data_IF_468189214554
#
_entry.id   IF_468189214554
#
_cell.length_a   1.000
_cell.length_b   1.000
_cell.length_c   1.000
_cell.angle_alpha   90.00
_cell.angle_beta   90.00
_cell.angle_gamma   90.00
#
_symmetry.space_group_name_H-M   'P 1'
#
loop_
_entity.id
_entity.type
_entity.pdbx_description
1 polymer ?
#
# COMPACT_ATOMS: atom_id res chain seq x y z
N UNK A 1 49.89 18.02 -8.38
CA UNK A 1 48.14 18.39 -7.75
C UNK A 1 47.58 16.99 -8.51
N UNK A 2 46.70 16.04 -7.51
CA UNK A 2 46.17 14.94 -7.57
C UNK A 2 44.55 15.43 -7.20
N UNK A 3 43.96 15.07 -8.59
CA UNK A 3 42.50 15.34 -8.50
C UNK A 3 42.07 14.86 -7.26
N UNK A 4 41.16 15.47 -6.20
CA UNK A 4 40.70 14.50 -5.79
C UNK A 4 39.56 13.52 -6.38
N UNK A 5 39.28 11.85 -6.18
CA UNK A 5 38.51 10.92 -6.42
C UNK A 5 37.54 11.33 -5.53
N UNK A 6 36.49 11.85 -6.56
CA UNK A 6 35.11 11.01 -6.25
C UNK A 6 34.90 10.67 -5.36
N UNK A 7 34.55 10.72 -3.92
CA UNK A 7 33.62 9.29 -2.84
C UNK A 7 32.47 8.96 -3.50
N UNK A 8 32.82 7.98 -4.61
CA UNK A 8 30.69 7.22 -4.55
C UNK A 8 30.17 7.19 -3.42
N UNK A 9 29.80 7.97 -2.91
CA UNK A 9 28.50 7.25 -1.65
C UNK A 9 27.89 6.77 -2.38
N UNK A 10 27.33 5.55 -2.38
CA UNK A 10 26.46 4.40 -2.96
C UNK A 10 24.59 5.49 -2.87
N UNK A 11 24.55 6.80 -3.22
CA UNK A 11 22.84 7.54 -3.24
C UNK A 11 23.10 8.12 -4.07
N UNK A 12 22.41 6.95 -4.93
CA UNK A 12 22.32 7.71 -6.62
C UNK A 12 20.66 7.88 -7.02
N UNK A 13 20.55 8.98 -7.58
CA UNK A 13 19.40 9.20 -7.72
C UNK A 13 18.49 9.25 -7.31
N UNK A 14 17.67 10.14 -6.25
CA UNK A 14 16.10 10.47 -5.40
C UNK A 14 15.52 11.52 -6.20
N UNK A 15 14.31 10.52 -6.83
CA UNK A 15 13.23 11.15 -7.05
C UNK A 15 12.61 11.58 -5.90
N UNK A 16 11.91 12.94 -5.88
CA UNK A 16 11.01 13.82 -4.69
C UNK A 16 9.83 13.91 -5.64
N UNK A 17 8.66 13.86 -5.12
CA UNK A 17 6.97 14.99 -5.40
C UNK A 17 6.43 14.94 -4.36
N UNK A 18 5.87 15.94 -4.31
CA UNK A 18 4.62 16.30 -2.89
C UNK A 18 3.97 14.59 -2.67
N UNK A 19 3.91 13.77 -3.36
CA UNK A 19 3.39 12.49 -2.98
C UNK A 19 4.01 10.86 -2.63
N UNK A 20 5.55 11.05 -2.92
CA UNK A 20 6.43 10.16 -2.79
C UNK A 20 7.93 10.61 -2.91
N UNK A 21 8.50 9.34 -2.42
CA UNK A 21 10.43 9.85 -2.69
C UNK A 21 10.59 8.40 -2.62
N UNK A 22 11.44 8.50 -4.03
CA UNK A 22 12.40 7.24 -4.39
C UNK A 22 13.96 6.95 -4.27
N UNK A 23 14.35 6.23 -3.68
CA UNK A 23 15.52 6.05 -3.06
C UNK A 23 16.20 5.00 -3.98
N UNK A 24 17.64 5.17 -4.60
CA UNK A 24 18.02 3.49 -5.65
C UNK A 24 19.41 3.45 -4.31
N UNK A 25 19.33 2.13 -4.12
CA UNK A 25 20.83 1.86 -3.16
C UNK A 25 21.39 0.93 -4.33
N UNK A 26 22.32 1.07 -4.69
CA UNK A 26 23.47 0.60 -5.93
C UNK A 26 24.56 -0.15 -5.28
N UNK A 27 24.51 -1.03 -4.43
CA UNK A 27 25.16 -2.34 -4.25
C UNK A 27 25.77 -3.41 -5.16
N UNK A 28 26.44 -4.27 -4.54
CA UNK A 28 26.51 -5.49 -5.57
C UNK A 28 24.79 -6.26 -5.82
N UNK A 29 23.77 -5.70 -4.99
CA UNK A 29 22.66 -5.95 -4.85
C UNK A 29 21.77 -4.19 -5.02
N UNK A 30 20.90 -4.41 -5.77
CA UNK A 30 20.30 -2.91 -5.95
C UNK A 30 18.54 -3.32 -5.24
N UNK A 31 18.07 -2.19 -4.21
CA UNK A 31 17.13 -2.24 -3.29
C UNK A 31 16.61 -1.24 -4.16
N UNK A 32 15.70 -0.99 -4.04
CA UNK A 32 14.94 0.44 -4.17
C UNK A 32 14.29 0.89 -3.10
N UNK A 33 14.02 1.78 -2.85
CA UNK A 33 13.04 2.37 -1.52
C UNK A 33 12.27 3.20 -1.80
N UNK A 34 11.12 3.14 -1.06
CA UNK A 34 9.85 4.06 -1.60
C UNK A 34 9.38 4.33 -0.58
N UNK A 35 9.19 5.73 -0.24
CA UNK A 35 8.83 6.72 0.76
C UNK A 35 7.39 7.21 0.66
N UNK A 36 6.14 6.44 1.21
CA UNK A 36 4.61 7.47 1.00
C UNK A 36 4.48 7.71 2.23
N UNK A 37 4.77 9.21 2.51
CA UNK A 37 4.08 10.01 3.93
C UNK A 37 2.97 10.73 3.64
N UNK A 38 2.25 10.91 3.02
CA UNK A 38 1.56 11.65 2.53
C UNK A 38 -0.06 11.09 2.18
N UNK A 39 -0.87 11.93 1.71
CA UNK A 39 -2.67 11.38 1.74
C UNK A 39 -1.98 10.22 0.12
N UNK A 40 -3.03 9.08 -0.10
CA UNK A 40 -3.36 8.86 -1.30
C UNK A 40 -3.66 9.29 -2.24
N UNK A 41 -3.22 10.39 -3.67
CA UNK A 41 -4.01 10.79 -4.10
C UNK A 41 -4.45 10.41 -5.29
N UNK A 42 -4.47 11.12 -6.18
CA UNK A 42 -5.44 10.55 -7.77
C UNK A 42 -3.70 10.00 -8.59
N UNK A 43 -4.29 8.42 -9.44
CA UNK A 43 -3.31 8.01 -9.93
C UNK A 43 -2.11 8.65 -10.67
N UNK A 44 -2.78 10.03 -11.42
CA UNK A 44 -1.74 10.34 -12.32
C UNK A 44 -0.25 11.34 -11.36
N UNK A 45 -0.52 11.51 -10.13
CA UNK A 45 0.57 11.52 -9.51
C UNK A 45 1.64 11.11 -8.90
N UNK A 46 1.70 9.65 -9.47
CA UNK A 46 2.38 8.53 -9.51
C UNK A 46 2.36 7.82 -10.73
N UNK A 47 2.38 8.60 -11.61
CA UNK A 47 3.36 8.02 -13.23
C UNK A 47 4.73 7.71 -13.04
N UNK A 48 5.53 8.76 -12.21
CA UNK A 48 7.10 8.43 -11.84
C UNK A 48 6.98 7.14 -11.58
N UNK A 49 6.70 7.08 -10.12
CA UNK A 49 6.52 5.41 -9.44
C UNK A 49 6.24 4.73 -10.43
N UNK A 50 4.84 4.84 -10.63
CA UNK A 50 4.84 3.70 -11.65
C UNK A 50 5.79 3.68 -13.46
N UNK A 51 6.04 4.35 -13.48
CA UNK A 51 7.34 4.06 -14.60
C UNK A 51 8.82 3.69 -13.91
N UNK A 52 9.35 3.73 -13.16
CA UNK A 52 10.29 3.07 -11.99
C UNK A 52 9.94 1.72 -11.94
N UNK A 53 8.74 1.55 -11.30
CA UNK A 53 8.41 0.07 -10.71
C UNK A 53 8.35 -1.02 -12.28
N UNK A 54 8.23 -0.24 -13.33
CA UNK A 54 8.11 -1.15 -14.63
C UNK A 54 9.34 -1.16 -15.50
N UNK A 55 10.24 -0.41 -14.83
CA UNK A 55 11.40 -0.45 -15.37
C UNK A 55 12.97 -0.82 -14.08
N UNK A 56 12.71 -1.06 -13.39
CA UNK A 56 13.50 -1.93 -12.56
C UNK A 56 14.88 -2.51 -13.16
N UNK A 57 15.73 -2.37 -12.45
CA UNK A 57 17.32 -3.38 -12.80
C UNK A 57 16.63 -4.68 -12.92
N UNK A 58 18.02 -5.21 -13.66
CA UNK A 58 17.53 -6.59 -13.77
C UNK A 58 18.72 -7.53 -12.60
N UNK A 59 19.22 -6.25 -11.66
CA UNK A 59 19.52 -7.14 -10.63
C UNK A 59 19.62 -6.49 -8.70
N UNK A 60 18.19 -5.81 -9.42
CA UNK A 60 17.18 -5.72 -8.42
C UNK A 60 16.89 -6.74 -8.19
N UNK A 61 16.55 -6.97 -6.44
CA UNK A 61 16.11 -8.10 -5.50
C UNK A 61 14.95 -7.43 -4.87
N UNK A 62 14.59 -6.46 -4.81
CA UNK A 62 13.63 -6.00 -3.64
C UNK A 62 13.39 -4.59 -3.97
N UNK A 63 12.19 -4.09 -3.24
CA UNK A 63 11.32 -3.13 -3.16
C UNK A 63 10.92 -2.99 -1.92
N UNK A 64 11.33 -1.66 -1.30
CA UNK A 64 10.52 -1.14 0.27
C UNK A 64 9.69 -0.11 -0.19
N UNK A 65 8.75 -0.42 0.38
CA UNK A 65 8.27 0.50 0.88
C UNK A 65 8.03 0.88 2.21
N UNK A 66 8.23 2.34 2.13
CA UNK A 66 8.05 2.86 3.67
C UNK A 66 6.87 3.86 3.64
N UNK A 67 5.57 3.40 4.96
CA UNK A 67 4.51 3.60 4.71
C UNK A 67 3.75 4.38 5.92
N UNK A 68 3.56 5.78 6.20
CA UNK A 68 3.18 6.45 7.10
C UNK A 68 2.00 7.28 6.19
N UNK A 69 0.53 7.15 5.87
CA UNK A 69 -0.43 7.86 5.06
C UNK A 69 -1.36 8.11 6.11
N UNK A 70 -2.48 8.24 6.06
CA UNK A 70 -3.74 8.42 6.44
C UNK A 70 -4.71 8.61 5.49
N UNK A 71 -4.46 8.05 4.25
CA UNK A 71 -5.43 7.55 3.35
C UNK A 71 -5.75 8.24 2.06
N UNK A 72 -6.57 8.34 1.47
CA UNK A 72 -7.10 9.45 0.65
C UNK A 72 -7.91 8.58 -0.69
N UNK A 73 -8.11 8.90 -1.47
CA UNK A 73 -8.52 8.19 -2.94
C UNK A 73 -8.75 7.12 -3.57
N UNK A 74 -9.26 6.35 -3.44
CA UNK A 74 -9.47 4.95 -4.33
C UNK A 74 -9.29 4.66 -5.90
N UNK A 75 -9.33 6.04 -6.46
CA UNK A 75 -8.71 6.59 -7.94
C UNK A 75 -6.84 6.36 -7.92
N UNK A 76 -6.66 6.84 -6.59
CA UNK A 76 -5.19 6.47 -6.32
C UNK A 76 -4.71 5.31 -5.95
N UNK A 77 -5.63 4.74 -4.74
CA UNK A 77 -5.52 3.48 -3.93
C UNK A 77 -4.73 2.21 -5.07
N UNK A 78 -6.19 1.78 -5.86
CA UNK A 78 -6.78 1.08 -6.63
C UNK A 78 -5.31 0.61 -7.68
N UNK A 79 -4.70 1.44 -8.35
CA UNK A 79 -3.11 1.50 -9.32
C UNK A 79 -2.16 1.61 -8.34
N UNK A 80 -2.26 1.51 -7.30
CA UNK A 80 -1.06 1.70 -6.68
C UNK A 80 -0.63 0.12 -6.21
N UNK A 81 -1.61 0.12 -5.43
CA UNK A 81 -2.16 -1.28 -4.72
C UNK A 81 -1.88 -2.74 -5.54
N UNK A 82 -1.95 -2.47 -6.79
CA UNK A 82 -2.11 -3.23 -7.89
C UNK A 82 -0.05 -3.16 -8.35
N UNK A 83 -0.31 -1.85 -8.33
CA UNK A 83 1.53 -1.54 -8.66
C UNK A 83 2.62 -2.46 -7.72
N UNK A 84 1.95 -2.58 -6.59
CA UNK A 84 3.21 -3.09 -5.53
C UNK A 84 2.97 -4.60 -5.62
N UNK A 85 1.66 -4.57 -5.71
CA UNK A 85 1.18 -6.07 -5.41
C UNK A 85 2.09 -7.19 -6.64
N UNK A 86 1.70 -6.47 -7.69
CA UNK A 86 2.04 -7.38 -9.35
C UNK A 86 3.39 -6.82 -9.74
N UNK A 87 4.53 -6.46 -8.80
CA UNK A 87 5.48 -6.04 -9.40
C UNK A 87 6.47 -7.12 -9.40
N UNK A 88 7.31 -7.01 -10.69
CA UNK A 88 8.33 -7.89 -10.83
C UNK A 88 8.98 -8.73 -10.09
N UNK A 89 9.25 -7.39 -8.77
CA UNK A 89 10.19 -7.66 -7.93
C UNK A 89 9.36 -7.69 -6.48
N UNK A 90 9.83 -8.82 -5.42
CA UNK A 90 8.82 -8.17 -3.76
C UNK A 90 8.72 -6.94 -3.60
N UNK A 91 7.82 -7.22 -2.85
CA UNK A 91 7.81 -5.31 -2.06
C UNK A 91 7.30 -5.83 -0.72
N UNK A 92 8.67 -5.02 0.19
CA UNK A 92 8.66 -5.16 2.19
C UNK A 92 7.48 -3.84 2.16
N UNK A 93 6.98 -4.26 3.05
CA UNK A 93 6.13 -3.05 3.13
C UNK A 93 7.07 -2.63 5.12
N UNK A 94 6.84 -1.79 4.86
CA UNK A 94 7.48 -1.09 6.32
C UNK A 94 6.15 -0.38 7.03
N UNK A 95 5.15 -0.14 7.99
CA UNK A 95 4.57 0.94 8.30
C UNK A 95 5.45 1.65 9.33
N UNK A 96 5.47 2.74 9.11
CA UNK A 96 6.96 3.32 10.04
C UNK A 96 6.08 4.76 10.73
N UNK A 97 4.74 4.85 10.35
CA UNK A 97 3.41 5.79 11.11
C UNK A 97 2.06 5.71 11.18
N UNK A 98 1.22 6.31 11.62
CA UNK A 98 -0.03 5.85 10.96
C UNK A 98 -0.29 5.34 9.59
N UNK A 99 -1.11 4.45 9.30
CA UNK A 99 -1.70 4.24 8.24
C UNK A 99 -3.50 3.80 8.39
N UNK A 100 -4.01 4.96 8.01
CA UNK A 100 -5.71 4.79 7.85
C UNK A 100 -5.89 4.45 6.23
N UNK A 101 -7.27 4.10 6.46
CA UNK A 101 -8.42 4.08 4.87
C UNK A 101 -7.35 3.34 4.05
N UNK A 102 -7.01 4.26 2.99
CA UNK A 102 -6.39 3.82 1.52
C UNK A 102 -4.86 2.97 2.05
N UNK A 103 -4.38 4.10 2.58
CA UNK A 103 -3.09 3.50 3.74
C UNK A 103 -3.16 2.55 4.33
N UNK A 104 -3.57 2.01 5.31
CA UNK A 104 -3.66 0.64 5.89
C UNK A 104 -4.25 -0.66 4.51
N UNK A 105 -4.92 0.05 3.50
CA UNK A 105 -5.05 -1.38 2.58
C UNK A 105 -3.64 -1.27 1.41
N UNK A 106 -3.12 -0.09 1.27
CA UNK A 106 -1.39 -0.04 0.79
C UNK A 106 -0.83 -0.88 1.34
N UNK A 107 -0.45 -1.21 3.18
CA UNK A 107 0.43 -1.93 3.94
C UNK A 107 0.01 -3.41 3.56
N UNK A 108 -0.74 -3.49 3.05
CA UNK A 108 -1.47 -5.13 2.98
C UNK A 108 -1.02 -5.41 1.08
N UNK A 109 -0.09 -4.58 0.67
CA UNK A 109 -0.05 -5.04 -1.24
C UNK A 109 0.90 -5.29 -1.32
N UNK A 110 2.05 -5.50 0.07
CA UNK A 110 3.58 -5.96 -0.73
C UNK A 110 3.47 -7.87 -0.34
N UNK A 111 4.59 -8.12 -0.67
CA UNK A 111 5.01 -9.87 -0.23
C UNK A 111 4.79 -10.06 1.58
N UNK A 112 5.47 -8.96 1.98
CA UNK A 112 5.26 -8.70 3.94
C UNK A 112 5.22 -7.28 4.23
N UNK A 113 4.62 -7.76 5.63
CA UNK A 113 3.96 -6.16 6.39
C UNK A 113 5.19 -6.37 7.66
N UNK A 114 5.61 -5.14 7.84
CA UNK A 114 6.57 -4.64 9.05
C UNK A 114 6.19 -3.62 9.88
N UNK A 115 5.11 -3.62 11.16
CA UNK A 115 4.57 -2.67 11.70
C UNK A 115 6.06 -2.84 12.77
N UNK A 116 6.34 -1.17 12.61
CA UNK A 116 7.18 -0.40 13.90
C UNK A 116 6.76 -0.14 14.79
N UNK A 117 7.43 0.00 15.69
CA UNK A 117 6.46 0.18 17.52
C UNK A 117 6.12 1.58 17.24
N UNK A 118 5.15 1.81 17.82
CA UNK A 118 4.56 2.73 17.92
C UNK A 118 3.43 3.66 17.57
N UNK A 119 3.30 2.25 15.80
CA UNK A 119 2.57 2.56 14.54
C UNK A 119 0.99 1.36 14.78
N UNK A 120 0.30 2.34 13.74
CA UNK A 120 -1.55 1.68 13.36
C UNK A 120 -1.97 1.36 12.17
N UNK A 121 -2.78 0.41 12.15
CA UNK A 121 -3.73 0.43 11.05
C UNK A 121 -4.89 0.94 11.19
N UNK A 122 -5.48 1.64 10.64
CA UNK A 122 -6.81 1.85 10.89
C UNK A 122 -8.02 1.51 9.20
N UNK A 123 -8.68 0.73 9.30
CA UNK A 123 -9.81 0.38 7.88
C UNK A 123 -11.27 0.80 9.08
N UNK A 124 -11.88 1.55 8.22
CA UNK A 124 -13.09 2.27 7.84
C UNK A 124 -13.81 2.35 6.32
N UNK A 125 -15.48 2.04 6.84
CA UNK A 125 -16.28 1.90 5.54
C UNK A 125 -15.72 3.27 4.46
N UNK A 126 -15.89 3.24 3.22
CA UNK A 126 -16.02 4.30 2.20
C UNK A 126 -16.72 5.55 2.81
N UNK A 127 -15.83 6.53 2.71
CA UNK A 127 -17.19 7.45 2.60
C UNK A 127 -16.68 8.57 0.92
N UNK A 128 -18.24 8.65 0.70
CA UNK A 128 -18.15 9.64 -0.65
C UNK A 128 -19.07 9.90 -0.97
N UNK A 129 -19.41 11.06 -2.18
CA UNK A 129 -20.94 11.35 -2.32
C UNK A 129 -21.02 11.44 -4.01
N UNK A 130 -22.19 11.41 -4.51
CA UNK A 130 -21.98 11.80 -5.95
C UNK A 130 -22.91 12.82 -6.04
N UNK A 131 -22.60 13.40 -7.46
CA UNK A 131 -23.76 14.45 -7.54
C UNK A 131 -24.28 13.97 -9.46
N UNK A 132 -25.80 13.91 -9.03
CA UNK A 132 -25.91 13.91 -10.36
C UNK A 132 -27.40 14.24 -10.54
N UNK A 133 -28.34 13.67 -11.35
CA UNK A 133 -29.82 13.63 -12.17
C UNK A 133 -30.06 11.98 -11.48
N UNK A 134 -31.47 12.54 -10.42
CA UNK A 134 -32.39 10.94 -10.15
C UNK A 134 -31.63 9.79 -10.53
N UNK A 135 -32.30 9.18 -11.60
CA UNK A 135 -32.08 8.31 -11.77
C UNK A 135 -30.42 7.17 -11.99
N UNK A 136 -29.59 8.20 -12.85
CA UNK A 136 -28.38 8.12 -13.12
C UNK A 136 -27.80 8.21 -11.77
N UNK A 137 -27.41 8.90 -10.51
CA UNK A 137 -27.57 8.66 -9.45
C UNK A 137 -27.47 7.88 -8.49
N UNK A 138 -28.91 6.96 -8.83
CA UNK A 138 -29.03 6.02 -8.14
C UNK A 138 -28.43 4.88 -8.39
N UNK A 139 -28.16 4.74 -10.05
CA UNK A 139 -27.45 3.80 -10.49
C UNK A 139 -25.68 3.71 -10.17
N UNK A 140 -25.04 5.17 -10.34
CA UNK A 140 -23.58 5.82 -9.85
C UNK A 140 -23.70 4.93 -7.95
N UNK A 141 -24.25 5.32 -7.37
CA UNK A 141 -24.10 5.30 -6.17
C UNK A 141 -24.22 3.66 -5.98
N UNK A 142 -25.28 2.98 -6.29
CA UNK A 142 -25.49 1.50 -6.11
C UNK A 142 -24.41 0.96 -6.79
N UNK A 143 -23.76 1.22 -8.40
CA UNK A 143 -22.82 0.12 -8.75
C UNK A 143 -21.33 0.73 -7.93
N UNK A 144 -20.80 2.29 -7.66
CA UNK A 144 -19.96 2.43 -7.12
C UNK A 144 -19.62 1.73 -5.79
N UNK A 145 -20.83 1.76 -4.67
CA UNK A 145 -20.50 1.21 -3.54
C UNK A 145 -20.52 -0.41 -3.52
N UNK A 146 -20.97 -1.14 -4.52
CA UNK A 146 -20.85 -2.32 -4.96
C UNK A 146 -19.49 -2.80 -5.38
N UNK A 147 -18.66 -1.98 -6.05
CA UNK A 147 -17.87 -1.88 -6.83
C UNK A 147 -16.60 -1.83 -5.84
N UNK A 148 -16.87 -0.65 -5.10
CA UNK A 148 -16.08 -0.61 -3.38
C UNK A 148 -15.64 -1.60 -2.66
N UNK A 149 -17.09 -2.00 -1.90
CA UNK A 149 -17.16 -3.09 -1.02
C UNK A 149 -16.75 -4.59 -2.01
N UNK A 150 -16.16 -4.54 -2.57
CA UNK A 150 -15.79 -5.47 -3.47
C UNK A 150 -14.09 -5.68 -3.53
N UNK A 151 -14.05 -4.51 -4.12
CA UNK A 151 -12.19 -4.27 -3.87
C UNK A 151 -11.83 -4.26 -2.48
N UNK A 152 -12.54 -3.40 -1.71
CA UNK A 152 -12.02 -3.42 -0.12
C UNK A 152 -12.05 -4.86 0.30
N UNK A 153 -13.06 -5.83 -0.06
CA UNK A 153 -12.64 -7.22 0.66
C UNK A 153 -11.60 -8.03 0.02
N UNK A 154 -11.22 -7.84 -1.29
CA UNK A 154 -9.96 -8.39 -1.98
C UNK A 154 -8.67 -8.14 -1.46
N UNK A 155 -8.76 -6.38 -0.80
CA UNK A 155 -7.21 -5.96 -0.40
C UNK A 155 -7.45 -6.70 1.28
N UNK A 156 -8.23 -6.36 1.51
CA UNK A 156 -8.18 -6.62 3.45
C UNK A 156 -8.49 -8.38 3.73
N UNK A 157 -8.78 -8.85 2.75
CA UNK A 157 -8.78 -10.75 3.27
C UNK A 157 -7.82 -11.43 2.84
N UNK A 158 -7.19 -12.31 3.18
CA UNK A 158 -7.65 -12.62 4.75
C UNK A 158 -7.29 -11.58 6.68
N UNK A 159 -6.44 -10.94 5.93
CA UNK A 159 -5.91 -9.88 6.93
C UNK A 159 -7.09 -9.67 8.11
N UNK A 160 -8.22 -8.78 7.91
CA UNK A 160 -9.00 -8.80 8.47
C UNK A 160 -9.98 -10.43 8.50
N UNK A 161 -10.71 -10.72 9.73
CA UNK A 161 -11.96 -11.59 9.91
C UNK A 161 -13.12 -11.41 9.15
N UNK A 162 -14.02 -12.11 8.87
CA UNK A 162 -15.48 -12.06 8.45
C UNK A 162 -16.30 -11.09 9.13
N UNK A 163 -15.42 -11.36 10.40
CA UNK A 163 -16.65 -10.56 11.47
C UNK A 163 -16.55 -8.89 11.41
N UNK A 164 -14.68 -8.49 11.51
CA UNK A 164 -14.13 -7.40 11.26
C UNK A 164 -15.04 -6.78 9.65
N UNK A 165 -15.06 -7.36 8.63
CA UNK A 165 -15.10 -7.21 7.55
C UNK A 165 -16.63 -7.01 7.58
N UNK A 166 -17.53 -7.56 8.06
CA UNK A 166 -19.15 -7.02 8.22
C UNK A 166 -18.87 -6.06 8.73
N UNK A 167 -18.39 -5.71 9.82
CA UNK A 167 -18.56 -4.60 10.96
C UNK A 167 -18.08 -3.31 10.20
N UNK A 168 -16.91 -3.36 9.43
CA UNK A 168 -17.07 -2.44 8.52
C UNK A 168 -17.78 -2.08 8.01
N UNK A 169 -18.85 -2.93 7.31
CA UNK A 169 -19.77 -2.61 6.28
C UNK A 169 -20.94 -1.95 6.98
N UNK A 170 -20.91 -2.27 8.33
CA UNK A 170 -22.00 -1.15 9.34
C UNK A 170 -21.24 -0.15 9.63
N UNK A 171 -20.49 0.76 9.46
CA UNK A 171 -19.48 1.59 9.85
C UNK A 171 -18.86 1.74 11.22
N UNK A 172 -18.51 0.05 11.65
CA UNK A 172 -17.37 0.11 12.91
C UNK A 172 -16.10 -0.07 12.53
N UNK A 173 -15.38 1.04 12.83
CA UNK A 173 -13.85 0.79 12.68
C UNK A 173 -13.19 -0.02 12.98
N UNK A 174 -11.91 -0.53 12.60
CA UNK A 174 -11.07 -1.47 13.21
C UNK A 174 -9.22 -1.29 13.12
N UNK A 175 -9.20 -1.06 14.41
CA UNK A 175 -7.85 -0.66 14.67
C UNK A 175 -7.42 -2.11 15.02
N UNK A 176 -5.84 -2.07 14.43
CA UNK A 176 -4.84 -2.93 14.34
C UNK A 176 -3.24 -2.02 15.24
N UNK A 177 -3.60 -2.40 16.31
CA UNK A 177 -1.94 -1.77 16.79
C UNK A 177 -0.39 -2.90 16.51
N UNK A 178 0.46 -2.07 16.59
CA UNK A 178 2.17 -2.94 16.51
C UNK A 178 2.21 -3.68 17.47
N UNK A 179 1.61 -3.67 18.40
CA UNK A 179 1.83 -4.71 19.60
C UNK A 179 0.83 -5.33 20.19
N UNK A 180 -0.41 -5.59 19.35
CA UNK A 180 -1.67 -6.44 19.16
C UNK A 180 -1.02 -7.84 19.15
N UNK A 181 -1.71 -8.65 19.99
CA UNK A 181 -1.28 -10.04 20.60
C UNK A 181 -1.52 -10.96 19.14
N UNK A 182 -2.06 -10.47 18.31
CA UNK A 182 -2.63 -11.41 16.73
C UNK A 182 -2.18 -11.13 16.07
N UNK A 183 -1.64 -9.84 15.69
CA UNK A 183 -0.83 -9.35 14.79
C UNK A 183 -0.03 -10.09 13.70
N UNK A 184 1.01 -10.75 14.40
CA UNK A 184 1.84 -12.35 13.71
C UNK A 184 0.88 -13.10 13.36
N UNK A 185 -0.09 -13.33 13.90
CA UNK A 185 -1.22 -14.29 13.17
C UNK A 185 -1.96 -13.54 11.88
N UNK A 186 -2.46 -12.79 11.91
CA UNK A 186 -2.68 -11.78 10.95
C UNK A 186 -2.01 -11.88 9.70
N UNK A 187 -0.67 -11.44 9.77
CA UNK A 187 0.73 -10.71 8.79
C UNK A 187 0.70 -11.95 8.29
N UNK A 188 0.73 -13.25 9.22
CA UNK A 188 1.20 -14.72 8.71
C UNK A 188 -0.09 -15.32 7.52
N UNK A 189 -1.70 -14.83 8.02
CA UNK A 189 -2.55 -15.69 7.22
C UNK A 189 -2.48 -14.75 6.00
N UNK A 190 -2.18 -13.32 5.81
CA UNK A 190 -2.78 -12.66 4.79
C UNK A 190 -1.53 -12.97 3.96
N UNK A 191 -0.27 -12.68 3.82
CA UNK A 191 0.70 -12.95 3.13
C UNK A 191 1.44 -14.32 3.05
N UNK A 192 1.19 -15.09 4.00
CA UNK A 192 1.33 -16.79 3.66
C UNK A 192 0.09 -17.93 3.74
N UNK A 193 -1.13 -17.63 2.87
CA UNK A 193 -2.09 -18.30 2.92
C UNK A 193 -1.90 -20.30 3.02
N UNK A 194 -2.20 -20.67 3.89
CA UNK A 194 -1.73 -22.06 3.81
C UNK A 194 -2.15 -22.46 2.77
N UNK A 195 -2.20 -23.32 1.78
CA UNK A 195 -3.04 -23.94 0.44
C UNK A 195 -4.06 -24.87 0.83
N UNK A 196 -5.40 -24.32 1.14
CA UNK A 196 -6.20 -24.94 1.87
C UNK A 196 -6.50 -26.22 0.91
N UNK A 197 -5.82 -27.05 0.96
CA UNK A 197 -5.82 -28.46 0.44
C UNK A 197 -7.42 -28.97 0.73
N UNK A 198 -8.34 -28.23 -0.62
CA UNK A 198 -9.49 -29.10 -0.71
C UNK A 198 -9.52 -30.58 -0.40
N UNK A 199 -10.46 -30.90 0.49
CA UNK A 199 -10.98 -31.83 0.55
C UNK A 199 -11.86 -32.29 -0.37
#
# INVERSE_FOLDING_TARGET
>A
MATPTENETGLNDALENESFSISIRRDEIIAVDITLSTEVNLSFQYEKLFATLRSLPQNCTTVNLFLASFGGYMQGLVPLFNAFKYCQVPVDVYVTGECYSAGAMLALSGRSLTMMPNTMLMFHNSSGGEFGKGNELYDAVMHGTKHTRGVFKNMVTPFLSNAELEGLMHDKDTYIHWDQPDLQKRIRRHFNPKKEVKK
#
